data_IF_620847530012
#
_entry.id   IF_620847530012
#
_cell.length_a   1.000
_cell.length_b   1.000
_cell.length_c   1.000
_cell.angle_alpha   90.00
_cell.angle_beta   90.00
_cell.angle_gamma   90.00
#
_symmetry.space_group_name_H-M   'P 1'
#
loop_
_entity.id
_entity.type
_entity.pdbx_description
1 polymer ?
#
# COMPACT_ATOMS: atom_id res chain seq x y z
N UNK A 1 22.63 15.88 33.44
CA UNK A 1 22.23 16.57 32.09
C UNK A 1 22.48 15.36 30.76
N UNK A 2 21.29 14.83 30.50
CA UNK A 2 20.91 13.66 29.50
C UNK A 2 19.87 14.13 28.07
N UNK A 3 20.68 14.75 26.80
CA UNK A 3 20.00 14.93 25.97
C UNK A 3 19.81 13.58 25.50
N UNK A 4 18.63 13.67 24.73
CA UNK A 4 17.98 12.45 24.05
C UNK A 4 18.20 12.87 22.54
N UNK A 5 19.16 12.10 21.98
CA UNK A 5 19.01 12.26 20.13
C UNK A 5 17.81 11.70 19.65
N UNK A 6 16.77 12.70 19.62
CA UNK A 6 15.22 12.78 18.65
C UNK A 6 15.90 12.72 17.33
N UNK A 7 16.44 12.05 16.52
CA UNK A 7 16.32 12.01 15.00
C UNK A 7 15.60 13.23 14.62
N UNK A 8 16.26 14.50 13.98
CA UNK A 8 15.78 15.96 13.56
C UNK A 8 14.70 15.38 12.14
N UNK A 9 13.28 14.84 12.91
CA UNK A 9 12.31 14.88 11.26
C UNK A 9 12.96 15.94 10.20
N UNK A 10 13.44 15.60 9.40
CA UNK A 10 13.75 16.49 8.26
C UNK A 10 12.78 17.02 7.30
N UNK A 11 11.91 18.15 7.21
CA UNK A 11 11.05 18.53 6.07
C UNK A 11 11.39 18.35 4.90
N UNK A 12 12.30 17.49 4.28
CA UNK A 12 12.88 17.45 3.41
C UNK A 12 11.20 17.42 1.92
N UNK A 13 10.62 16.67 2.33
CA UNK A 13 9.50 16.42 0.87
C UNK A 13 9.44 17.86 0.15
N UNK A 14 8.98 18.57 1.05
CA UNK A 14 8.60 20.10 0.33
C UNK A 14 9.63 20.98 -0.35
N UNK A 15 10.65 20.74 -0.08
CA UNK A 15 12.29 21.75 -0.29
C UNK A 15 12.98 20.69 -1.36
N UNK A 16 12.53 19.61 -1.99
CA UNK A 16 13.36 18.71 -2.64
C UNK A 16 12.91 18.81 -3.83
N UNK A 17 11.37 19.06 -4.06
CA UNK A 17 10.46 19.07 -5.39
C UNK A 17 10.03 17.92 -5.40
N UNK A 18 10.00 17.03 -4.73
CA UNK A 18 9.81 15.52 -4.59
C UNK A 18 8.45 15.17 -4.34
N UNK A 19 7.64 14.11 -4.98
CA UNK A 19 6.38 13.70 -4.80
C UNK A 19 6.24 12.32 -3.37
N UNK A 20 5.35 12.94 -2.44
CA UNK A 20 5.08 12.01 -1.25
C UNK A 20 4.23 11.31 -2.15
N UNK A 21 4.42 9.76 -2.03
CA UNK A 21 3.41 8.52 -2.46
C UNK A 21 3.66 7.90 -1.37
N UNK A 22 2.00 7.77 -0.88
CA UNK A 22 1.37 6.34 0.32
C UNK A 22 1.12 5.72 -0.59
N UNK A 23 1.85 4.68 -0.81
CA UNK A 23 1.26 2.98 -1.35
C UNK A 23 0.53 2.28 -0.06
N UNK A 24 -0.08 1.62 -0.36
CA UNK A 24 -1.00 0.12 0.19
C UNK A 24 -1.48 -0.58 -0.91
N UNK A 25 -1.42 -1.77 -0.14
CA UNK A 25 -2.22 -2.91 -0.72
C UNK A 25 -3.60 -3.49 -0.62
N UNK A 26 -4.53 -3.61 -1.47
CA UNK A 26 -6.14 -4.00 -0.89
C UNK A 26 -6.23 -5.37 -1.60
N UNK A 27 -7.25 -6.49 -0.95
CA UNK A 27 -7.34 -7.64 -1.18
C UNK A 27 -8.96 -7.83 -1.42
N UNK A 28 -9.12 -8.09 -2.88
CA UNK A 28 -10.88 -7.98 -2.33
C UNK A 28 -11.24 -9.79 -3.12
N UNK A 29 -12.11 -10.53 -2.52
CA UNK A 29 -12.54 -11.64 -2.95
C UNK A 29 -13.95 -11.88 -3.96
N UNK A 30 -13.37 -12.11 -5.14
CA UNK A 30 -14.75 -12.24 -5.76
C UNK A 30 -15.62 -13.17 -6.08
N UNK A 31 -15.45 -13.47 -4.17
CA UNK A 31 -16.88 -14.09 -3.98
C UNK A 31 -18.29 -13.45 -4.27
N UNK A 32 -19.36 -13.60 -4.87
CA UNK A 32 -20.14 -12.97 -4.96
C UNK A 32 -21.10 -12.44 -3.79
N UNK A 33 -20.87 -10.71 -4.08
CA UNK A 33 -21.20 -10.21 -2.85
C UNK A 33 -22.78 -10.35 -2.38
N UNK A 34 -23.41 -10.43 -1.36
CA UNK A 34 -24.68 -10.40 -1.04
C UNK A 34 -24.82 -9.34 -1.16
N UNK A 35 -25.92 -9.73 -2.00
CA UNK A 35 -26.99 -8.46 -3.07
C UNK A 35 -28.25 -8.68 -2.08
N UNK A 36 -29.22 -7.76 -2.07
CA UNK A 36 -30.46 -7.49 -2.13
C UNK A 36 -31.56 -8.62 -3.17
N UNK A 37 -32.05 -9.55 -2.02
CA UNK A 37 -32.92 -10.30 -2.66
C UNK A 37 -34.50 -10.04 -2.39
N UNK A 38 -35.31 -9.75 -3.22
CA UNK A 38 -36.64 -9.47 -3.30
C UNK A 38 -37.20 -10.84 -2.37
N UNK A 39 -37.85 -11.14 -1.20
CA UNK A 39 -38.33 -11.82 -0.91
C UNK A 39 -39.95 -11.14 -0.01
N UNK A 40 -40.42 -12.21 -0.07
CA UNK A 40 -42.11 -11.85 1.08
C UNK A 40 -41.69 -11.21 2.35
N UNK A 41 -42.54 -9.99 2.76
CA UNK A 41 -42.53 -10.00 3.80
C UNK A 41 -42.48 -10.71 4.57
N UNK A 42 -41.79 -10.82 6.02
CA UNK A 42 -41.97 -12.01 7.18
C UNK A 42 -41.04 -13.39 6.87
N UNK A 43 -40.74 -13.80 5.24
CA UNK A 43 -39.44 -14.50 5.16
C UNK A 43 -38.56 -14.57 4.55
N UNK A 44 -37.75 -15.08 5.42
CA UNK A 44 -36.24 -14.98 5.44
C UNK A 44 -36.04 -15.65 4.08
N UNK A 45 -34.96 -15.22 2.79
CA UNK A 45 -34.60 -15.88 2.25
C UNK A 45 -33.43 -16.68 2.46
N UNK A 46 -33.56 -17.78 1.70
CA UNK A 46 -33.00 -19.35 1.87
C UNK A 46 -31.63 -19.01 0.50
N UNK A 47 -30.41 -18.32 0.76
CA UNK A 47 -29.31 -18.49 -0.68
C UNK A 47 -28.70 -19.18 -0.12
N UNK A 48 -28.81 -20.34 -1.70
CA UNK A 48 -27.64 -21.48 -1.93
C UNK A 48 -26.48 -20.92 -2.72
N UNK A 49 -25.17 -20.81 -2.07
CA UNK A 49 -24.43 -19.87 -2.94
C UNK A 49 -23.30 -21.32 -3.30
N UNK A 50 -23.62 -20.99 -4.85
CA UNK A 50 -22.07 -22.57 -5.16
C UNK A 50 -20.68 -21.50 -4.73
N UNK A 51 -19.69 -21.92 -3.35
CA UNK A 51 -18.45 -21.03 -3.68
C UNK A 51 -17.88 -21.40 -4.46
N UNK A 52 -18.19 -20.74 -5.72
CA UNK A 52 -16.42 -21.33 -7.05
C UNK A 52 -15.46 -20.87 -6.64
N UNK A 53 -14.45 -20.65 -6.90
CA UNK A 53 -12.86 -20.72 -6.90
C UNK A 53 -12.54 -19.10 -6.65
N UNK A 54 -11.85 -19.51 -4.89
CA UNK A 54 -11.75 -18.42 -4.40
C UNK A 54 -11.00 -16.74 -5.28
N UNK A 55 -11.13 -17.10 -6.34
CA UNK A 55 -10.42 -15.88 -7.13
C UNK A 55 -10.60 -14.32 -6.18
N UNK A 56 -8.94 -14.44 -5.39
CA UNK A 56 -8.46 -13.19 -5.34
C UNK A 56 -8.24 -12.04 -6.03
N UNK A 57 -8.46 -10.87 -6.14
CA UNK A 57 -8.51 -9.88 -6.94
C UNK A 57 -7.55 -8.69 -5.98
N UNK A 58 -6.26 -8.45 -6.02
CA UNK A 58 -5.60 -7.66 -5.38
C UNK A 58 -4.87 -6.29 -6.06
N UNK A 59 -5.20 -5.31 -5.58
CA UNK A 59 -4.93 -4.09 -6.58
C UNK A 59 -3.24 -3.49 -5.08
N UNK A 60 -2.48 -2.48 -5.56
CA UNK A 60 -1.52 -1.75 -4.60
C UNK A 60 -1.43 -0.81 -5.87
N UNK A 61 -1.47 0.51 -4.81
CA UNK A 61 -2.12 1.83 -5.29
C UNK A 61 -1.23 2.68 -4.48
N UNK A 62 -0.68 3.95 -4.90
CA UNK A 62 0.08 4.89 -5.19
C UNK A 62 -0.55 6.55 -5.04
N UNK A 63 -1.07 6.84 -3.42
CA UNK A 63 -1.40 8.74 -3.82
C UNK A 63 -0.42 9.27 -3.73
N UNK A 64 -0.29 10.20 -4.54
CA UNK A 64 0.99 10.56 -5.06
C UNK A 64 0.90 12.70 -5.35
N UNK A 65 1.55 12.69 -4.12
CA UNK A 65 1.45 14.35 -4.00
C UNK A 65 2.53 15.11 -3.66
N UNK A 66 2.46 16.65 -4.78
CA UNK A 66 3.19 17.44 -4.79
C UNK A 66 3.06 18.82 -4.71
N UNK A 67 3.10 19.84 -3.52
CA UNK A 67 2.59 21.18 -3.97
C UNK A 67 2.76 21.86 -5.28
N UNK A 68 1.87 22.45 -5.70
CA UNK A 68 1.47 22.77 -6.99
C UNK A 68 1.19 22.00 -7.67
N UNK A 69 0.89 20.82 -7.63
CA UNK A 69 1.01 19.55 -8.60
C UNK A 69 -0.66 19.24 -8.09
N UNK A 70 -1.37 18.80 -9.10
CA UNK A 70 -2.75 17.66 -9.33
C UNK A 70 -2.38 16.58 -8.65
N UNK A 71 -2.76 16.26 -7.16
CA UNK A 71 -2.91 14.85 -6.69
C UNK A 71 -2.93 13.72 -8.00
N UNK A 72 -2.07 12.74 -7.89
CA UNK A 72 -1.96 11.59 -8.82
C UNK A 72 -2.29 10.14 -7.88
N UNK A 73 -3.25 9.34 -8.60
CA UNK A 73 -3.22 8.14 -8.50
C UNK A 73 -2.41 6.98 -9.20
N UNK A 74 -1.63 6.46 -9.01
CA UNK A 74 -1.23 5.12 -10.00
C UNK A 74 -1.80 3.66 -8.84
N UNK A 75 -1.98 2.73 -9.97
CA UNK A 75 -2.51 1.75 -9.26
C UNK A 75 -2.40 0.50 -9.99
N UNK A 76 -2.18 -0.73 -9.83
CA UNK A 76 -2.28 -2.00 -10.62
C UNK A 76 -2.91 -2.90 -9.86
N UNK A 77 -3.74 -3.68 -10.76
CA UNK A 77 -4.51 -5.06 -10.37
C UNK A 77 -3.82 -6.18 -10.87
N UNK A 78 -3.96 -7.41 -10.02
CA UNK A 78 -4.10 -8.75 -10.51
C UNK A 78 -4.61 -9.36 -9.79
N UNK A 79 -5.03 -10.68 -10.71
CA UNK A 79 -5.43 -12.10 -9.52
C UNK A 79 -4.10 -12.57 -8.68
N UNK A 80 -4.87 -12.91 -7.66
CA UNK A 80 -3.50 -14.02 -6.48
C UNK A 80 -3.50 -12.70 -5.59
N UNK A 81 -2.56 -12.82 -5.16
CA UNK A 81 -1.64 -11.75 -3.84
C UNK A 81 -0.57 -10.83 -4.74
N UNK A 82 -0.18 -10.02 -3.98
CA UNK A 82 1.07 -8.95 -4.74
C UNK A 82 2.08 -9.82 -3.87
N UNK A 83 3.07 -9.94 -4.77
CA UNK A 83 4.55 -10.00 -4.43
C UNK A 83 5.65 -9.05 -4.46
N UNK A 84 7.02 -9.27 -4.24
CA UNK A 84 7.69 -8.11 -4.16
C UNK A 84 7.94 -7.45 -5.76
N UNK A 85 7.96 -8.61 -6.52
CA UNK A 85 8.08 -7.95 -8.04
C UNK A 85 7.50 -7.11 -8.55
N UNK A 86 5.45 -7.24 -8.49
CA UNK A 86 4.64 -6.72 -8.78
C UNK A 86 4.40 -4.91 -7.85
N UNK A 87 5.05 -4.91 -7.02
CA UNK A 87 5.61 -3.55 -6.20
C UNK A 87 6.65 -2.86 -6.83
N UNK A 88 8.06 -3.72 -7.11
CA UNK A 88 8.42 -2.92 -7.96
C UNK A 88 8.24 -2.37 -9.26
N UNK A 89 7.75 -3.29 -10.13
CA UNK A 89 7.16 -2.59 -11.27
C UNK A 89 6.30 -1.72 -11.19
N UNK A 90 5.61 -1.76 -10.17
CA UNK A 90 4.41 -0.21 -10.25
C UNK A 90 5.51 0.87 -9.48
N UNK A 91 6.67 0.79 -8.62
CA UNK A 91 7.23 1.44 -8.81
C UNK A 91 8.16 1.96 -9.90
N UNK A 92 8.30 1.20 -10.38
CA UNK A 92 9.45 1.82 -11.62
C UNK A 92 8.33 2.79 -12.74
N UNK A 93 7.13 2.26 -12.65
CA UNK A 93 6.19 2.87 -13.44
C UNK A 93 6.00 3.87 -12.63
N UNK A 94 5.80 4.22 -11.89
CA UNK A 94 5.77 5.69 -10.79
C UNK A 94 6.73 6.25 -10.91
N UNK A 95 8.21 5.95 -10.94
CA UNK A 95 9.47 6.98 -10.96
C UNK A 95 9.40 6.99 -12.83
N UNK A 96 8.87 7.03 -13.51
CA UNK A 96 8.91 7.41 -15.26
C UNK A 96 7.69 7.81 -15.30
N UNK A 97 6.17 8.09 -14.45
CA UNK A 97 5.18 8.67 -14.28
C UNK A 97 5.25 10.22 -14.21
N UNK A 98 6.04 10.17 -13.01
CA UNK A 98 6.30 11.24 -12.01
C UNK A 98 7.20 12.26 -12.11
N UNK A 99 8.50 11.78 -12.95
CA UNK A 99 9.61 12.09 -13.62
C UNK A 99 10.76 13.34 -12.82
N UNK A 100 10.37 12.79 -11.30
CA UNK A 100 10.66 13.50 -10.17
C UNK A 100 11.17 12.56 -9.29
N UNK A 101 11.79 13.01 -8.32
CA UNK A 101 12.33 11.74 -7.24
C UNK A 101 10.85 11.51 -6.37
N UNK A 102 11.15 10.95 -5.76
CA UNK A 102 9.64 10.13 -4.72
C UNK A 102 10.26 9.68 -3.37
N UNK A 103 9.63 10.54 -2.49
CA UNK A 103 9.18 10.14 -1.16
C UNK A 103 8.38 9.24 -0.84
N UNK A 104 8.81 7.63 -0.78
CA UNK A 104 7.50 6.69 -0.48
C UNK A 104 7.39 6.34 1.11
N UNK A 105 6.33 6.22 1.12
CA UNK A 105 5.88 6.12 2.56
C UNK A 105 4.39 4.81 2.31
N UNK A 106 5.38 3.81 3.17
CA UNK A 106 4.42 2.92 3.10
C UNK A 106 4.48 1.83 4.14
N UNK A 107 3.68 0.53 4.68
CA UNK A 107 3.80 -0.01 5.88
C UNK A 107 4.98 -1.15 6.10
N UNK A 108 5.02 -1.82 6.89
CA UNK A 108 6.15 -2.64 7.34
C UNK A 108 5.74 -4.37 6.66
N UNK A 109 5.10 -4.35 5.80
CA UNK A 109 5.07 -5.92 5.02
C UNK A 109 5.96 -6.00 4.66
N UNK A 110 5.91 -7.69 4.85
CA UNK A 110 7.27 -8.97 5.11
C UNK A 110 7.64 -8.77 3.43
N UNK A 111 6.89 -8.12 2.15
CA UNK A 111 7.44 -8.00 0.53
C UNK A 111 8.01 -6.34 0.64
N UNK A 112 7.90 -5.59 1.53
CA UNK A 112 8.55 -4.73 1.63
C UNK A 112 9.78 -4.44 2.40
N UNK A 113 10.67 -5.39 2.90
CA UNK A 113 11.58 -5.71 3.75
C UNK A 113 12.18 -6.73 2.23
N UNK A 114 11.56 -7.54 1.79
CA UNK A 114 12.47 -8.27 0.74
C UNK A 114 13.65 -8.21 0.37
N UNK A 115 14.35 -9.32 0.18
CA UNK A 115 16.01 -8.37 -0.22
C UNK A 115 15.85 -7.76 -1.44
N UNK A 116 15.21 -8.32 -2.68
CA UNK A 116 14.62 -7.82 -4.08
C UNK A 116 14.43 -6.53 -3.28
N UNK A 117 13.12 -5.94 -2.81
CA UNK A 117 13.09 -4.67 -2.69
C UNK A 117 13.99 -3.35 -2.27
N UNK A 118 15.06 -3.97 -0.91
CA UNK A 118 16.02 -3.59 -0.45
C UNK A 118 17.12 -3.15 -1.28
N UNK A 119 17.55 -3.87 -2.70
CA UNK A 119 17.62 -3.67 -3.73
C UNK A 119 17.69 -3.00 -4.60
N UNK A 120 16.06 -3.00 -4.75
CA UNK A 120 15.61 -1.53 -5.37
C UNK A 120 15.85 -0.62 -5.22
N UNK A 121 15.58 -0.41 -3.95
CA UNK A 121 15.48 1.21 -3.08
C UNK A 121 16.93 1.69 -3.73
N UNK A 122 17.06 3.04 -4.54
CA UNK A 122 17.79 3.95 -4.75
C UNK A 122 17.97 4.67 -3.60
N UNK A 123 19.06 5.60 -3.11
CA UNK A 123 18.83 6.99 -2.40
C UNK A 123 18.16 7.92 -2.49
N UNK A 124 17.18 7.53 -1.68
CA UNK A 124 16.22 8.47 -1.53
C UNK A 124 14.32 8.15 -0.72
N UNK A 125 14.86 7.06 -0.92
CA UNK A 125 13.27 6.20 -0.35
C UNK A 125 13.72 5.55 1.30
N UNK A 126 12.93 6.85 1.80
CA UNK A 126 12.87 6.19 3.37
C UNK A 126 11.76 5.52 3.74
N UNK A 127 12.09 4.50 4.47
CA UNK A 127 10.95 3.96 4.97
C UNK A 127 11.20 3.80 6.70
N UNK A 128 10.01 4.83 7.27
CA UNK A 128 10.01 4.77 8.37
C UNK A 128 9.18 3.38 8.80
N UNK A 129 9.58 2.72 9.48
CA UNK A 129 8.88 1.48 10.57
C UNK A 129 8.90 1.90 11.60
N UNK A 130 8.04 1.95 12.18
CA UNK A 130 7.30 2.15 13.63
C UNK A 130 8.26 1.39 14.83
N UNK A 131 8.84 1.75 15.38
CA UNK A 131 9.47 0.58 16.30
C UNK A 131 8.25 0.22 16.73
N UNK A 132 8.40 -1.50 17.23
CA UNK A 132 7.68 -2.43 17.38
C UNK A 132 7.34 -2.11 19.21
N UNK A 133 6.25 -2.29 19.96
CA UNK A 133 5.85 -1.68 20.94
C UNK A 133 6.93 -3.12 22.03
N UNK A 134 7.05 -2.88 22.95
CA UNK A 134 8.00 -3.53 24.08
C UNK A 134 6.51 -4.68 24.67
N UNK A 135 6.98 -5.93 24.33
CA UNK A 135 6.14 -6.86 25.09
C UNK A 135 6.57 -7.17 26.98
N UNK A 136 5.73 -7.12 27.32
CA UNK A 136 5.81 -7.50 28.63
C UNK A 136 6.26 -8.74 28.73
N UNK A 137 6.94 -8.76 29.62
CA UNK A 137 7.27 -10.23 30.59
C UNK A 137 6.97 -10.78 31.45
N UNK A 138 6.35 -12.46 31.40
CA UNK A 138 5.22 -13.06 32.26
C UNK A 138 5.47 -12.62 33.47
#
# INVERSE_FOLDING_TARGET
MGRAHLARHRKKGAESGAWICFADESGTSLTGAVQCTWAPAGQTPALHVVKGSQTKLSVAALCCYRPGQQPRMLYRSRPGWYHDRDLITLLDAAHQELAAPILLVWDNLSAHRSHRMRRHRRPGLVGGGVPGAPTRPS
#
